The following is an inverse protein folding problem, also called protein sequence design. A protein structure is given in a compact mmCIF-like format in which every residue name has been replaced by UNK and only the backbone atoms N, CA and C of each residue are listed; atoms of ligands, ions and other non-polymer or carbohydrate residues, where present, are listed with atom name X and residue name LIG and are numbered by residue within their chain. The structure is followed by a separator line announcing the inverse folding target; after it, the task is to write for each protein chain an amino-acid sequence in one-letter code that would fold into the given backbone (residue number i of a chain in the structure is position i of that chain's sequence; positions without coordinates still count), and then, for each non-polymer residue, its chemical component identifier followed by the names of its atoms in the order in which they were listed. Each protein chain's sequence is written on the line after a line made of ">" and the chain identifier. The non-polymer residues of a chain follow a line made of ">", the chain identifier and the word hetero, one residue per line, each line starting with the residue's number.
data_IF_764536279698
#
_entry.id   IF_764536279698
#
_cell.length_a   1.000
_cell.length_b   1.000
_cell.length_c   1.000
_cell.angle_alpha   90.00
_cell.angle_beta   90.00
_cell.angle_gamma   90.00
#
_symmetry.space_group_name_H-M   'P 1'
#
loop_
_entity.id
_entity.type
_entity.pdbx_description
1 polymer ?
#
# COMPACT_ATOMS: atom_id res chain seq x y z
N UNK A 1 7.45 -2.97 10.92
CA UNK A 1 8.38 -2.38 10.83
C UNK A 1 9.28 -1.82 11.72
N UNK A 2 10.51 -1.74 11.68
CA UNK A 2 11.49 -0.60 12.72
C UNK A 2 11.67 0.79 11.53
N UNK A 3 11.37 1.61 12.08
CA UNK A 3 11.73 2.67 11.41
C UNK A 3 12.82 2.86 10.31
N UNK A 4 13.74 2.42 10.72
CA UNK A 4 14.92 2.53 9.85
C UNK A 4 15.03 1.91 8.69
N UNK A 5 14.67 0.32 9.08
CA UNK A 5 14.50 -0.71 7.85
C UNK A 5 13.29 -0.19 7.00
N UNK A 6 12.12 0.86 7.61
CA UNK A 6 10.98 1.37 6.65
C UNK A 6 11.73 2.32 6.06
N UNK A 7 12.28 3.06 6.30
CA UNK A 7 12.73 4.38 5.52
C UNK A 7 13.95 3.84 4.88
N UNK A 8 14.77 2.33 4.97
CA UNK A 8 15.65 2.29 3.88
C UNK A 8 15.11 1.37 2.63
N UNK A 9 13.99 0.81 3.03
CA UNK A 9 12.99 -0.24 2.13
C UNK A 9 12.58 1.16 1.47
N UNK A 10 11.92 2.12 1.38
CA UNK A 10 11.04 3.22 0.96
C UNK A 10 12.59 3.66 -0.55
N UNK A 11 13.63 3.71 0.36
CA UNK A 11 14.69 4.53 -0.76
C UNK A 11 15.13 3.53 -1.55
N UNK A 12 15.13 2.20 -1.56
CA UNK A 12 15.57 1.12 -1.93
C UNK A 12 14.54 0.72 -3.11
N UNK A 13 13.67 0.68 -2.63
CA UNK A 13 12.39 0.58 -3.95
C UNK A 13 12.25 1.99 -4.67
N UNK A 14 12.03 2.90 -4.57
CA UNK A 14 12.23 4.19 -5.27
C UNK A 14 13.68 4.08 -6.42
N UNK A 15 14.49 3.88 -5.70
CA UNK A 15 16.27 3.23 -6.19
C UNK A 15 16.13 2.26 -7.94
N UNK A 16 15.12 1.15 -7.11
CA UNK A 16 15.24 0.01 -7.77
C UNK A 16 13.31 0.36 -9.20
N UNK A 17 13.05 0.97 -8.60
CA UNK A 17 12.04 0.90 -9.97
C UNK A 17 12.17 2.59 -10.82
N UNK A 18 12.98 3.53 -9.85
CA UNK A 18 12.87 4.93 -11.03
C UNK A 18 14.04 5.24 -11.19
N UNK A 19 15.08 4.74 -10.88
CA UNK A 19 16.67 5.41 -10.65
C UNK A 19 17.44 4.45 -11.87
N UNK A 20 17.31 3.49 -12.04
CA UNK A 20 17.80 2.58 -12.56
C UNK A 20 16.95 2.18 -14.73
N UNK A 21 17.08 2.84 -15.32
CA UNK A 21 16.25 2.71 -16.41
C UNK A 21 16.82 1.62 -17.33
N UNK A 22 17.05 0.67 -16.53
CA UNK A 22 17.74 -0.42 -17.45
C UNK A 22 16.46 -1.74 -17.58
N UNK A 23 15.63 -2.37 -18.35
CA UNK A 23 14.44 -2.88 -18.26
C UNK A 23 14.24 -4.36 -17.12
N UNK A 24 15.96 -4.60 -17.01
CA UNK A 24 16.05 -5.85 -16.20
C UNK A 24 15.89 -5.76 -14.67
N UNK A 25 15.73 -4.23 -14.23
CA UNK A 25 15.84 -3.83 -12.75
C UNK A 25 14.06 -4.16 -12.44
N UNK A 26 12.75 -4.11 -13.62
CA UNK A 26 11.42 -4.32 -13.25
C UNK A 26 11.57 -5.49 -12.09
N UNK A 27 12.08 -7.12 -12.51
CA UNK A 27 11.44 -7.96 -12.14
C UNK A 27 12.67 -8.24 -10.88
N UNK A 28 13.63 -7.21 -10.51
CA UNK A 28 14.26 -7.44 -9.44
C UNK A 28 13.77 -6.53 -8.03
N UNK A 29 12.99 -5.36 -8.62
CA UNK A 29 11.83 -4.00 -8.03
C UNK A 29 11.02 -4.78 -7.27
N UNK A 30 10.65 -5.69 -8.54
CA UNK A 30 9.00 -6.82 -8.05
C UNK A 30 8.97 -7.28 -6.75
N UNK A 31 10.62 -8.34 -6.84
CA UNK A 31 10.49 -9.21 -6.12
C UNK A 31 11.20 -8.77 -4.80
N UNK A 32 11.90 -7.66 -4.67
CA UNK A 32 12.35 -7.08 -3.65
C UNK A 32 10.79 -6.31 -2.90
N UNK A 33 9.78 -5.69 -3.68
CA UNK A 33 8.80 -5.55 -2.96
C UNK A 33 7.82 -6.75 -2.33
N UNK A 34 8.23 -7.93 -3.18
CA UNK A 34 7.00 -8.86 -2.89
C UNK A 34 8.12 -9.50 -1.48
N UNK A 35 9.31 -9.49 -1.25
CA UNK A 35 9.83 -9.75 -0.12
C UNK A 35 10.01 -8.76 0.94
N UNK A 36 9.62 -7.39 0.80
CA UNK A 36 9.56 -6.34 2.17
C UNK A 36 7.84 -6.30 2.48
N UNK A 37 7.36 -6.45 1.56
CA UNK A 37 5.34 -6.75 1.92
C UNK A 37 5.59 -8.43 2.65
N UNK A 38 5.72 -9.41 2.29
CA UNK A 38 5.30 -10.71 2.84
C UNK A 38 6.29 -11.16 3.75
N UNK A 39 7.84 -10.59 3.86
CA UNK A 39 8.56 -11.30 4.71
C UNK A 39 9.05 -10.56 5.59
N UNK A 40 9.09 -8.94 5.74
CA UNK A 40 9.16 -7.66 6.35
C UNK A 40 8.04 -6.75 6.41
N UNK A 41 6.96 -7.41 6.55
CA UNK A 41 5.69 -7.19 6.89
C UNK A 41 6.09 -5.12 6.67
N UNK A 42 6.02 -4.92 5.32
CA UNK A 42 5.90 -3.81 4.97
C UNK A 42 4.60 -3.07 5.55
N UNK A 43 3.74 -3.22 4.73
CA UNK A 43 2.44 -2.85 4.87
C UNK A 43 1.51 -3.02 6.39
N UNK A 44 2.20 -3.50 7.39
CA UNK A 44 1.56 -3.81 8.89
C UNK A 44 1.70 -2.29 9.18
N UNK A 45 1.87 -1.51 8.48
CA UNK A 45 1.84 -0.10 9.42
C UNK A 45 1.92 0.97 8.70
N UNK A 46 0.72 1.09 7.84
CA UNK A 46 0.28 1.90 6.71
C UNK A 46 0.40 3.35 7.26
N UNK A 47 0.55 3.59 8.41
CA UNK A 47 0.38 5.22 9.00
C UNK A 47 2.11 5.77 8.62
N UNK A 48 2.42 4.90 9.51
CA UNK A 48 4.50 4.72 9.21
C UNK A 48 4.86 4.71 7.63
N UNK A 49 4.55 3.70 6.88
CA UNK A 49 5.07 3.81 5.50
C UNK A 49 4.30 5.20 5.04
N UNK A 50 2.71 6.02 5.17
CA UNK A 50 2.82 7.10 4.95
C UNK A 50 3.52 8.39 4.89
N UNK A 51 3.95 7.96 5.99
CA UNK A 51 4.76 9.42 6.50
C UNK A 51 6.12 9.45 6.37
N UNK A 52 6.61 8.10 5.93
CA UNK A 52 7.91 7.67 4.97
C UNK A 52 7.78 8.23 3.35
N UNK A 53 7.20 7.50 3.03
CA UNK A 53 6.10 7.99 1.52
C UNK A 53 6.52 9.38 1.08
N UNK A 54 5.76 9.93 2.31
CA UNK A 54 5.55 11.82 2.16
C UNK A 54 7.11 12.29 2.72
N UNK A 55 7.81 12.01 3.43
CA UNK A 55 8.77 12.22 3.72
C UNK A 55 9.84 12.13 2.56
N UNK A 56 9.93 10.77 1.94
CA UNK A 56 10.95 10.89 1.17
C UNK A 56 10.33 11.45 -0.31
N UNK A 57 9.20 11.68 -0.17
CA UNK A 57 8.62 12.56 -1.47
C UNK A 57 8.07 11.14 -2.57
N UNK A 58 8.22 9.74 -2.02
CA UNK A 58 8.56 8.39 -3.35
C UNK A 58 6.99 8.42 -3.65
N UNK A 59 6.02 9.32 -3.79
CA UNK A 59 4.89 8.79 -4.16
C UNK A 59 4.42 8.14 -5.47
N UNK A 60 5.40 8.07 -6.58
CA UNK A 60 5.90 6.69 -7.67
C UNK A 60 5.53 5.57 -7.38
N UNK A 61 5.72 5.26 -5.60
CA UNK A 61 5.83 3.61 -5.12
C UNK A 61 4.12 3.53 -5.12
N UNK A 62 3.09 4.14 -4.78
CA UNK A 62 1.78 3.86 -4.69
C UNK A 62 1.27 2.93 -5.89
N UNK A 63 1.48 3.33 -6.81
CA UNK A 63 1.01 2.39 -7.57
C UNK A 63 1.31 0.86 -8.23
N UNK A 64 2.70 1.03 -7.60
CA UNK A 64 3.69 -0.54 -7.30
C UNK A 64 3.12 -1.35 -6.14
N UNK A 65 3.11 -0.21 -5.03
CA UNK A 65 2.62 -1.17 -4.07
C UNK A 65 1.18 -1.74 -4.43
N UNK A 66 0.44 -1.44 -5.15
CA UNK A 66 -1.67 -1.71 -5.55
C UNK A 66 -0.97 -2.74 -6.40
N UNK A 67 -0.22 -3.47 -7.10
CA UNK A 67 -0.13 -4.35 -8.14
C UNK A 67 0.19 -5.93 -6.74
N UNK A 68 0.80 -5.76 -5.87
CA UNK A 68 0.82 -6.37 -4.51
C UNK A 68 -1.05 -6.26 -3.69
N UNK A 69 -0.85 -5.55 -3.08
CA UNK A 69 -2.45 -5.33 -2.32
C UNK A 69 -2.84 -4.08 -2.71
N UNK A 70 -3.84 -3.96 -3.18
CA UNK A 70 -4.57 -2.97 -3.84
C UNK A 70 -5.25 -1.84 -2.24
N UNK A 71 -5.50 -2.99 -1.16
CA UNK A 71 -6.39 -2.08 -0.37
C UNK A 71 -5.21 -1.33 0.31
N UNK A 72 -4.25 -2.17 0.64
CA UNK A 72 -3.26 -1.53 1.63
C UNK A 72 -2.56 0.06 0.75
N UNK A 73 -2.76 -0.34 -0.57
CA UNK A 73 -2.28 1.27 -1.49
C UNK A 73 -2.88 1.99 -1.41
N UNK A 74 -4.53 2.15 -1.19
CA UNK A 74 -5.26 2.86 -1.29
C UNK A 74 -5.50 3.53 0.41
N UNK A 75 -5.22 2.48 1.18
CA UNK A 75 -5.40 3.17 2.73
C UNK A 75 -4.03 3.65 2.80
N UNK A 76 -2.66 3.75 2.11
CA UNK A 76 -2.01 4.54 2.22
C UNK A 76 -2.35 6.13 1.29
N UNK A 77 -2.93 6.08 0.47
CA UNK A 77 -3.72 7.39 -0.23
C UNK A 77 -4.44 8.08 0.24
N UNK A 78 -5.32 7.43 1.22
CA UNK A 78 -6.50 8.23 2.20
C UNK A 78 -4.97 8.44 3.12
N UNK A 79 -4.26 8.06 3.82
CA UNK A 79 -3.75 8.54 4.59
C UNK A 79 -2.59 10.01 4.59
N UNK A 80 -2.01 9.83 3.39
CA UNK A 80 -1.72 11.09 2.83
C UNK A 80 -2.20 12.08 2.12
N UNK A 81 -3.65 11.54 2.02
CA UNK A 81 -4.47 12.90 1.38
C UNK A 81 -5.10 13.82 2.76
N UNK A 82 -4.68 13.44 3.85
CA UNK A 82 -5.40 13.87 4.98
C UNK A 82 -6.97 14.08 5.34
N UNK A 83 -7.31 12.87 4.80
CA UNK A 83 -8.87 12.37 4.52
C UNK A 83 -8.48 10.84 4.80
N UNK A 84 -8.17 11.20 6.36
CA UNK A 84 -8.78 9.78 6.85
C UNK A 84 -10.37 9.40 6.57
N UNK A 85 -10.79 7.83 6.44
CA UNK A 85 -12.28 8.05 5.46
C UNK A 85 -13.18 8.43 7.06
N UNK A 86 -14.11 8.92 6.77
CA UNK A 86 -14.69 9.77 7.68
C UNK A 86 -15.79 8.70 7.94
N UNK A 87 -16.27 9.01 9.49
CA UNK A 87 -16.80 7.87 10.06
C UNK A 87 -18.20 7.49 8.48
N UNK A 88 -18.68 8.32 7.94
CA UNK A 88 -19.58 8.52 6.89
C UNK A 88 -19.14 7.25 5.49
N UNK A 89 -17.93 7.31 5.59
CA UNK A 89 -17.22 6.74 4.32
C UNK A 89 -16.89 5.14 4.69
N UNK A 90 -16.97 5.06 6.07
CA UNK A 90 -16.49 3.62 6.67
C UNK A 90 -18.07 3.25 6.78
N UNK A 91 -18.85 3.89 7.43
CA UNK A 91 -20.33 3.30 7.22
C UNK A 91 -20.90 2.94 6.31
N UNK A 92 -20.99 3.93 5.36
CA UNK A 92 -21.15 2.91 3.73
C UNK A 92 -20.70 2.11 3.02
N UNK A 93 -19.27 1.47 3.25
CA UNK A 93 -18.94 0.42 3.26
C UNK A 93 -18.91 -0.45 3.80
N UNK A 94 -19.31 -0.41 4.96
CA UNK A 94 -19.92 -2.00 6.09
C UNK A 94 -21.50 -1.96 5.40
N UNK A 95 -22.20 -0.50 5.58
CA UNK A 95 -23.51 -0.94 5.07
C UNK A 95 -23.82 -2.06 3.61
N UNK A 96 -22.84 -1.31 2.59
CA UNK A 96 -22.57 -2.28 1.46
C UNK A 96 -22.55 -3.86 1.61
N UNK A 97 -21.46 -3.44 2.38
CA UNK A 97 -20.51 -4.97 2.47
C UNK A 97 -21.93 -5.79 3.67
N UNK A 98 -22.60 -5.65 4.55
CA UNK A 98 -23.51 -6.36 4.96
C UNK A 98 -25.09 -6.64 3.78
N UNK A 99 -24.97 -5.50 3.11
CA UNK A 99 -25.94 -5.66 2.21
C UNK A 99 -25.91 -7.30 0.83
N UNK A 100 -24.24 -6.68 0.71
CA UNK A 100 -23.98 -7.98 -0.58
C UNK A 100 -24.03 -9.34 0.41
N UNK A 101 -23.84 -9.38 1.50
CA UNK A 101 -23.67 -10.79 2.27
C UNK A 101 -24.83 -11.39 2.45
N UNK A 102 -26.06 -10.51 3.06
CA UNK A 102 -27.73 -10.61 2.68
C UNK A 102 -28.05 -11.10 1.23
N UNK A 103 -27.27 -10.33 -0.10
CA UNK A 103 -27.82 -11.09 -0.98
C UNK A 103 -26.86 -12.58 -1.24
N UNK A 104 -25.89 -12.77 -1.18
CA UNK A 104 -25.46 -13.98 -0.77
C UNK A 104 -26.48 -15.11 -0.14
N UNK A 105 -26.98 -15.01 0.68
CA UNK A 105 -27.70 -16.02 2.08
C UNK A 105 -29.18 -16.12 1.07
N UNK A 106 -29.90 -15.24 0.01
CA UNK A 106 -30.87 -15.98 -0.76
C UNK A 106 -30.67 -16.85 -1.88
N UNK A 107 -29.49 -17.66 -2.08
CA UNK A 107 -29.09 -18.24 -3.22
C UNK A 107 -29.31 -19.65 -2.97
N UNK A 108 -29.39 -19.81 -1.67
CA UNK A 108 -29.48 -21.83 -1.13
C UNK A 108 -30.64 -21.82 -0.80
#
# INVERSE_FOLDING_TARGET
>A
MKPEILSTAIETLTGLFFRNNNEGTDFLAKRTLDHYINDLDLLGDINSVAVEIDKQRAWALIPKLRLFDSKSADEIEVALGGLGYTDAEIIASDIVFEEWKKSQKHCQ
#
